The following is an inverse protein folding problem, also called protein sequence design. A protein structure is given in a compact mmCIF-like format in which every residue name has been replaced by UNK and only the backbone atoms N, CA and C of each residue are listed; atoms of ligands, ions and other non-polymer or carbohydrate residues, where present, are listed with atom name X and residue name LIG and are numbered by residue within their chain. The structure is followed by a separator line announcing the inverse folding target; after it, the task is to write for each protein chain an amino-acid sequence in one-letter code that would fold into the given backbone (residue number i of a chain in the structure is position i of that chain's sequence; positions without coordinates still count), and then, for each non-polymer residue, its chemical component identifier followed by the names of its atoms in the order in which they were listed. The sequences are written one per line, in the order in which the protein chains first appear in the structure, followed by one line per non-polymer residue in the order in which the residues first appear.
data_IF_250997377081
#
_entry.id   IF_250997377081
#
_cell.length_a   1.000
_cell.length_b   1.000
_cell.length_c   1.000
_cell.angle_alpha   90.00
_cell.angle_beta   90.00
_cell.angle_gamma   90.00
#
_symmetry.space_group_name_H-M   'P 1'
#
loop_
_entity.id
_entity.type
_entity.pdbx_description
1 polymer ?
#
# COMPACT_ATOMS: atom_id res chain seq x y z
N UNK A 1 14.90 12.75 5.38
CA UNK A 1 13.48 12.70 5.09
C UNK A 1 12.35 13.05 4.93
N UNK A 2 11.11 12.64 4.83
CA UNK A 2 10.24 12.78 4.88
C UNK A 2 9.66 12.09 6.03
N UNK A 3 8.94 12.90 7.07
CA UNK A 3 8.52 12.89 8.19
C UNK A 3 7.36 12.13 8.85
N UNK A 4 7.27 11.07 9.13
CA UNK A 4 5.84 10.07 9.36
C UNK A 4 4.84 11.12 9.01
N UNK A 5 4.45 12.15 9.24
CA UNK A 5 3.09 13.07 9.04
C UNK A 5 2.97 12.98 7.93
N UNK A 6 3.83 13.23 7.05
CA UNK A 6 3.57 13.62 5.47
C UNK A 6 3.59 12.69 4.58
N UNK A 7 4.02 11.32 4.71
CA UNK A 7 3.26 9.97 4.53
C UNK A 7 2.16 10.31 4.69
N UNK A 8 1.73 10.27 6.17
CA UNK A 8 0.72 10.00 6.53
C UNK A 8 -0.64 11.03 5.88
N UNK A 9 -0.02 12.54 6.08
CA UNK A 9 -1.05 13.11 4.83
C UNK A 9 -1.73 12.84 3.09
N UNK A 10 -0.29 12.48 3.06
CA UNK A 10 -0.25 12.20 1.42
C UNK A 10 -1.30 11.27 1.01
N UNK A 11 -1.76 9.99 2.52
CA UNK A 11 -1.99 8.51 2.18
C UNK A 11 -3.66 8.94 2.62
N UNK A 12 -3.81 9.76 3.63
CA UNK A 12 -5.15 10.39 3.93
C UNK A 12 -6.27 11.16 2.74
N UNK A 13 -5.06 11.93 2.15
CA UNK A 13 -5.62 13.10 1.10
C UNK A 13 -5.90 12.12 -0.31
N UNK A 14 -5.08 11.05 -0.39
CA UNK A 14 -5.58 9.88 -1.88
C UNK A 14 -6.48 9.44 -1.48
N UNK A 15 -6.57 8.26 -0.20
CA UNK A 15 -7.80 7.48 0.14
C UNK A 15 -8.92 8.25 -0.35
N UNK A 16 -9.65 9.89 -0.66
CA UNK A 16 -10.55 10.53 -0.49
C UNK A 16 -11.41 10.36 -1.88
N UNK A 17 -10.33 9.93 -2.48
CA UNK A 17 -10.72 9.89 -4.53
C UNK A 17 -10.95 8.86 -4.83
N UNK A 18 -10.62 7.45 -3.92
CA UNK A 18 -11.24 6.07 -4.74
C UNK A 18 -12.70 5.59 -4.11
N UNK A 19 -13.48 4.83 -4.58
CA UNK A 19 -14.34 4.51 -3.84
C UNK A 19 -14.50 4.12 -2.80
N UNK A 20 -15.08 4.50 -1.95
CA UNK A 20 -15.19 4.15 -0.67
C UNK A 20 -15.11 3.05 0.21
N UNK A 21 -15.59 1.65 -0.14
CA UNK A 21 -15.11 0.74 0.25
C UNK A 21 -13.87 0.29 0.06
N UNK A 22 -13.33 0.11 -1.34
CA UNK A 22 -12.00 0.07 -1.33
C UNK A 22 -10.31 0.58 -0.48
N UNK A 23 -11.31 1.91 -0.18
CA UNK A 23 -10.30 3.07 0.56
C UNK A 23 -10.48 2.06 2.06
N UNK A 24 -11.23 1.63 2.69
CA UNK A 24 -11.64 1.10 3.66
C UNK A 24 -10.83 -0.45 4.03
N UNK A 25 -11.32 -1.06 2.84
CA UNK A 25 -10.45 -2.46 2.80
C UNK A 25 -9.11 -2.65 2.75
N UNK A 26 -8.29 -1.07 2.07
CA UNK A 26 -6.77 -0.63 1.99
C UNK A 26 -6.15 -0.43 3.45
N UNK A 27 -7.02 0.39 3.96
CA UNK A 27 -6.55 0.75 5.10
C UNK A 27 -6.69 -0.60 6.34
N UNK A 28 -7.51 -1.55 6.28
CA UNK A 28 -7.71 -2.33 7.38
C UNK A 28 -6.67 -3.65 6.67
N UNK A 29 -5.85 -3.43 5.54
CA UNK A 29 -4.87 -4.40 4.78
C UNK A 29 -3.74 -3.85 5.54
N UNK A 30 -3.21 -2.41 6.30
CA UNK A 30 -2.39 -1.95 6.33
C UNK A 30 -2.30 -2.06 7.87
N UNK A 31 -3.48 -1.40 8.51
CA UNK A 31 -3.87 -2.00 9.95
C UNK A 31 -2.74 -3.40 10.08
N UNK A 32 -3.29 -4.34 9.62
CA UNK A 32 -2.88 -5.47 10.06
C UNK A 32 -1.51 -5.74 9.55
N UNK A 33 -0.95 -5.28 8.26
CA UNK A 33 0.46 -5.29 8.04
C UNK A 33 1.41 -4.78 9.67
N UNK A 34 0.78 -3.75 9.67
CA UNK A 34 1.26 -2.61 10.85
C UNK A 34 1.13 -3.31 12.16
N UNK A 35 0.38 -4.00 12.38
CA UNK A 35 0.06 -5.53 13.83
C UNK A 35 1.31 -6.61 13.86
N UNK A 36 1.34 -7.02 11.94
CA UNK A 36 2.37 -7.86 12.15
C UNK A 36 3.79 -7.60 12.64
N UNK A 37 3.97 -6.36 11.87
CA UNK A 37 5.32 -5.84 12.01
C UNK A 37 5.50 -5.24 13.52
N UNK A 38 4.61 -4.68 13.99
CA UNK A 38 4.29 -4.88 15.51
C UNK A 38 4.48 -5.94 16.13
N UNK A 39 3.90 -7.53 15.91
CA UNK A 39 4.07 -8.19 17.13
C UNK A 39 5.99 -9.15 16.16
N UNK A 40 6.04 -8.75 15.15
CA UNK A 40 7.74 -8.99 15.24
C UNK A 40 8.76 -8.27 16.02
N UNK A 41 8.75 -7.09 16.17
CA UNK A 41 9.07 -5.94 16.78
C UNK A 41 9.22 -6.23 18.46
N UNK A 42 7.98 -6.51 18.93
CA UNK A 42 7.85 -6.59 20.71
C UNK A 42 7.75 -7.97 20.80
N UNK A 43 7.96 -9.05 19.56
CA UNK A 43 8.99 -10.57 19.70
C UNK A 43 10.38 -9.98 19.65
N UNK A 44 10.87 -9.55 19.20
CA UNK A 44 11.99 -9.23 19.14
C UNK A 44 12.95 -8.27 20.00
N UNK A 45 12.29 -7.36 20.75
CA UNK A 45 12.15 -6.41 22.02
C UNK A 45 12.40 -7.55 23.20
N UNK A 46 11.52 -8.48 23.40
CA UNK A 46 11.58 -9.69 24.28
C UNK A 46 12.63 -10.12 24.59
N UNK A 47 13.03 -10.66 23.29
CA UNK A 47 14.05 -11.22 23.22
C UNK A 47 15.83 -10.68 23.78
N UNK A 48 15.48 -9.55 23.07
CA UNK A 48 16.63 -8.58 23.97
C UNK A 48 16.99 -8.21 25.06
N UNK A 49 15.69 -7.61 25.69
CA UNK A 49 15.62 -8.06 27.17
C UNK A 49 16.05 -9.00 27.65
N UNK A 50 15.61 -9.86 27.25
CA UNK A 50 16.02 -11.27 27.87
C UNK A 50 17.42 -11.71 28.21
N UNK A 51 18.01 -11.38 26.72
CA UNK A 51 19.73 -11.88 26.27
C UNK A 51 20.28 -11.01 27.10
N UNK A 52 21.34 -11.98 27.83
CA UNK A 52 22.05 -11.44 28.55
C UNK A 52 23.74 -10.90 27.83
N UNK A 53 23.85 -9.81 28.65
CA UNK A 53 24.55 -9.04 28.21
C UNK A 53 26.21 -9.61 28.84
N UNK A 54 27.38 -9.73 27.46
CA UNK A 54 28.15 -10.43 28.09
C UNK A 54 29.36 -9.77 27.34
N UNK A 55 30.56 -9.63 28.41
CA UNK A 55 31.58 -9.00 27.81
C UNK A 55 32.23 -10.17 26.72
N UNK A 56 33.27 -9.99 26.23
CA UNK A 56 34.34 -11.00 25.41
C UNK A 56 34.86 -11.98 25.81
N UNK A 57 35.48 -11.76 26.98
CA UNK A 57 36.17 -12.74 28.01
C UNK A 57 35.13 -13.26 28.50
N UNK A 58 33.54 -13.71 28.65
CA UNK A 58 33.03 -14.35 29.68
C UNK A 58 32.39 -15.35 28.24
N UNK A 59 32.25 -14.89 27.26
CA UNK A 59 31.48 -15.65 26.24
C UNK A 59 32.36 -16.93 25.99
N UNK A 60 33.18 -17.47 26.09
CA UNK A 60 34.02 -18.80 26.37
C UNK A 60 33.34 -19.60 27.63
N UNK A 61 33.57 -19.30 28.40
CA UNK A 61 33.07 -19.47 30.10
C UNK A 61 31.39 -20.66 29.94
N UNK A 62 30.68 -19.30 29.33
CA UNK A 62 29.02 -19.60 29.10
C UNK A 62 28.39 -20.42 28.13
N UNK A 63 29.52 -20.58 26.65
CA UNK A 63 29.31 -21.76 25.68
C UNK A 63 30.03 -22.92 26.17
N UNK A 64 31.26 -23.08 27.24
CA UNK A 64 31.80 -23.85 27.43
C UNK A 64 30.59 -25.00 28.27
N UNK A 65 30.23 -24.28 29.30
CA UNK A 65 29.09 -24.52 30.00
C UNK A 65 27.97 -25.88 29.04
N UNK A 66 27.66 -24.90 28.07
CA UNK A 66 26.45 -25.56 27.06
C UNK A 66 27.10 -26.56 25.98
N UNK A 67 28.53 -26.91 26.03
CA UNK A 67 28.77 -28.23 25.60
C UNK A 67 28.01 -29.46 25.47
N UNK A 68 27.40 -29.68 26.47
CA UNK A 68 26.30 -31.01 26.85
C UNK A 68 25.45 -31.49 25.28
N UNK A 69 24.77 -29.97 25.24
CA UNK A 69 23.21 -30.11 24.54
C UNK A 69 23.91 -29.57 22.88
N UNK A 70 24.41 -30.55 22.21
CA UNK A 70 24.92 -30.13 20.59
C UNK A 70 23.22 -29.92 20.06
N UNK A 71 22.89 -28.40 19.92
CA UNK A 71 22.62 -28.16 18.46
C UNK A 71 21.81 -26.81 18.80
N UNK A 72 21.85 -25.69 20.14
CA UNK A 72 21.24 -24.95 20.40
C UNK A 72 22.15 -23.66 20.33
N UNK A 73 22.18 -22.94 18.62
CA UNK A 73 22.75 -21.62 18.72
C UNK A 73 22.00 -20.60 19.73
N UNK A 74 22.90 -20.00 21.15
CA UNK A 74 22.69 -19.03 21.51
C UNK A 74 22.57 -17.31 20.95
N UNK A 75 21.34 -17.19 21.75
CA UNK A 75 21.63 -15.58 21.38
C UNK A 75 21.87 -15.02 22.37
N UNK A 76 23.30 -13.85 21.83
CA UNK A 76 24.16 -13.30 22.79
C UNK A 76 24.50 -11.51 22.47
N UNK A 77 24.18 -10.89 23.13
CA UNK A 77 24.72 -9.23 23.36
C UNK A 77 26.04 -8.95 23.50
N UNK A 78 26.70 -8.84 22.76
CA UNK A 78 28.42 -8.46 22.55
C UNK A 78 28.76 -7.17 22.58
N UNK A 79 29.73 -6.46 23.38
CA UNK A 79 29.74 -5.14 22.97
C UNK A 79 31.31 -4.96 23.07
N UNK A 80 31.94 -4.49 22.23
CA UNK A 80 33.47 -4.77 21.80
C UNK A 80 34.25 -3.40 20.33
N UNK A 81 35.56 -3.49 20.69
CA UNK A 81 36.26 -2.55 20.21
C UNK A 81 36.68 -3.33 18.38
N UNK A 82 36.53 -2.59 17.52
CA UNK A 82 36.70 -3.22 16.21
C UNK A 82 38.07 -3.52 15.84
N UNK A 83 38.86 -4.53 15.54
CA UNK A 83 40.03 -5.03 15.37
C UNK A 83 40.28 -5.44 13.85
N UNK A 84 41.15 -5.47 13.12
CA UNK A 84 41.47 -6.60 11.83
C UNK A 84 41.76 -7.69 12.16
N UNK A 85 41.62 -8.81 11.73
CA UNK A 85 42.14 -9.96 12.06
C UNK A 85 43.84 -9.76 11.34
N UNK A 86 45.05 -10.29 12.51
CA UNK A 86 46.15 -10.64 12.22
C UNK A 86 46.73 -10.83 10.71
N UNK A 87 46.76 -10.64 9.53
CA UNK A 87 47.18 -10.75 8.30
C UNK A 87 46.45 -10.60 7.07
N UNK A 88 45.76 -9.93 7.72
CA UNK A 88 44.47 -9.49 6.56
C UNK A 88 44.21 -7.65 6.96
N UNK A 89 46.01 -7.06 6.19
CA UNK A 89 45.68 -5.71 6.39
C UNK A 89 44.80 -5.15 5.14
N UNK A 90 43.83 -4.27 4.91
CA UNK A 90 43.51 -3.60 4.17
C UNK A 90 43.89 -3.07 3.50
N UNK A 91 44.14 -2.50 1.79
CA UNK A 91 45.22 -2.27 1.24
C UNK A 91 45.88 -0.55 1.49
N UNK A 92 46.82 -0.24 1.52
CA UNK A 92 47.58 0.88 2.21
C UNK A 92 46.57 2.10 2.24
N UNK A 93 46.62 2.17 3.58
CA UNK A 93 45.96 3.60 3.82
C UNK A 93 44.81 3.75 4.58
N UNK A 94 43.97 2.26 4.38
CA UNK A 94 42.54 2.88 4.61
C UNK A 94 42.38 1.94 6.27
N UNK A 95 42.09 2.75 7.39
CA UNK A 95 41.63 1.82 8.69
C UNK A 95 40.38 1.45 8.84
N UNK A 96 40.00 0.67 7.94
CA UNK A 96 38.33 -0.10 7.53
C UNK A 96 38.60 -1.26 7.52
N UNK A 97 37.24 -1.74 7.99
CA UNK A 97 37.09 -3.34 7.76
C UNK A 97 35.73 -3.41 6.79
N UNK A 98 34.50 -2.90 6.73
CA UNK A 98 33.73 -3.04 5.58
C UNK A 98 33.90 -1.43 4.79
N UNK A 99 33.71 -1.83 3.56
CA UNK A 99 33.50 -0.31 2.35
C UNK A 99 32.47 -0.44 1.70
N UNK A 100 31.15 0.09 2.06
CA UNK A 100 30.05 -0.19 1.27
C UNK A 100 30.45 1.27 0.52
N UNK A 101 30.70 1.26 -1.60
CA UNK A 101 30.36 1.98 -2.20
C UNK A 101 28.96 1.90 -2.67
N UNK A 102 27.95 2.47 -2.99
CA UNK A 102 26.87 3.17 -3.47
C UNK A 102 27.29 4.19 -4.80
N UNK A 103 26.73 3.90 -5.44
CA UNK A 103 26.44 4.92 -6.89
C UNK A 103 24.68 5.31 -7.04
N UNK A 104 23.84 6.41 -6.43
CA UNK A 104 22.91 7.17 -6.55
C UNK A 104 22.38 7.84 -7.40
N UNK A 105 21.89 7.36 -8.37
CA UNK A 105 21.08 8.51 -9.62
C UNK A 105 20.24 9.63 -9.16
N UNK A 106 20.70 11.01 -9.26
CA UNK A 106 19.80 11.72 -8.88
C UNK A 106 19.15 12.60 -10.07
N UNK A 107 18.26 12.70 -10.03
CA UNK A 107 17.27 13.10 -11.21
C UNK A 107 16.96 14.41 -11.01
N UNK A 108 16.98 15.42 -11.50
CA UNK A 108 16.65 16.92 -11.67
C UNK A 108 15.42 17.17 -11.32
N UNK A 109 14.40 16.18 -12.10
CA UNK A 109 12.93 16.95 -12.27
C UNK A 109 11.96 16.39 -11.02
N UNK A 110 12.36 16.01 -10.31
CA UNK A 110 11.10 15.42 -8.49
C UNK A 110 10.35 16.48 -8.58
N UNK A 111 11.08 17.77 -8.79
CA UNK A 111 9.94 19.35 -8.58
C UNK A 111 9.39 19.83 -9.76
N UNK A 112 9.00 19.09 -10.60
CA UNK A 112 8.68 19.59 -11.86
C UNK A 112 7.15 18.57 -12.10
N UNK A 113 6.99 17.67 -11.24
CA UNK A 113 5.70 16.81 -10.86
C UNK A 113 4.95 17.19 -9.80
N UNK A 114 5.67 18.13 -9.15
CA UNK A 114 4.85 18.82 -7.75
C UNK A 114 4.26 19.78 -8.42
N UNK A 115 4.12 20.11 -9.70
CA UNK A 115 2.86 21.56 -9.71
C UNK A 115 3.16 22.82 -9.40
N UNK A 116 4.26 22.97 -8.74
CA UNK A 116 4.72 24.03 -7.83
C UNK A 116 5.78 25.01 -8.64
N UNK A 117 4.94 25.49 -9.78
CA UNK A 117 5.65 27.05 -10.45
C UNK A 117 4.33 27.65 -10.33
N UNK A 118 5.08 28.50 -9.73
CA UNK A 118 4.49 30.12 -8.99
C UNK A 118 3.51 30.63 -10.13
N UNK A 119 2.19 30.91 -9.94
CA UNK A 119 1.46 31.61 -10.21
C UNK A 119 1.59 32.59 -11.70
N UNK A 120 0.49 32.03 -12.58
CA UNK A 120 0.93 32.25 -13.87
C UNK A 120 -0.95 32.21 -14.34
N UNK A 121 -1.63 32.89 -14.11
CA UNK A 121 -3.31 32.81 -14.53
C UNK A 121 -3.67 32.98 -15.78
N UNK A 122 -3.20 32.20 -16.61
CA UNK A 122 -4.04 32.22 -18.09
C UNK A 122 -3.76 30.59 -18.41
N UNK A 123 -4.56 29.72 -18.07
CA UNK A 123 -5.21 28.54 -18.97
C UNK A 123 -6.40 27.90 -18.52
N UNK A 124 -7.29 27.88 -18.87
CA UNK A 124 -8.88 27.03 -18.48
C UNK A 124 -9.29 26.87 -20.00
N UNK A 125 -8.86 26.03 -20.55
CA UNK A 125 -9.59 25.48 -21.57
C UNK A 125 -9.12 24.47 -22.58
N UNK A 126 -8.47 23.08 -21.74
CA UNK A 126 -8.36 21.91 -22.51
C UNK A 126 -8.57 21.16 -21.20
N UNK A 127 -9.36 20.36 -21.19
CA UNK A 127 -9.34 18.87 -20.54
C UNK A 127 -8.35 19.04 -19.84
N UNK A 128 -8.00 18.52 -18.34
CA UNK A 128 -7.07 17.80 -17.66
C UNK A 128 -7.04 16.61 -18.28
N UNK A 129 -5.62 15.61 -17.69
CA UNK A 129 -5.57 14.55 -17.81
C UNK A 129 -5.51 13.78 -16.71
N UNK A 130 -6.50 12.89 -16.31
CA UNK A 130 -6.73 12.28 -15.23
C UNK A 130 -5.14 11.53 -14.89
N UNK A 131 -4.71 12.45 -13.68
CA UNK A 131 -3.35 12.92 -12.41
C UNK A 131 -3.26 11.30 -12.65
N UNK A 132 -2.44 10.66 -13.08
CA UNK A 132 -1.92 9.02 -13.11
C UNK A 132 -0.76 8.72 -12.18
N UNK A 133 -1.01 8.88 -10.95
CA UNK A 133 -0.60 8.77 -9.64
C UNK A 133 0.05 7.60 -9.44
N UNK A 134 0.06 6.56 -10.40
CA UNK A 134 0.51 5.10 -10.54
C UNK A 134 1.81 5.61 -11.59
N UNK A 135 1.65 6.51 -12.42
CA UNK A 135 2.85 6.50 -13.63
C UNK A 135 4.09 7.40 -12.55
N UNK A 136 3.33 8.14 -11.61
CA UNK A 136 4.10 9.13 -10.83
C UNK A 136 5.31 8.12 -9.63
N UNK A 137 4.19 6.86 -9.00
CA UNK A 137 4.98 6.25 -7.92
C UNK A 137 5.83 5.13 -8.36
N UNK A 138 5.49 5.06 -10.12
CA UNK A 138 6.18 3.92 -10.95
C UNK A 138 7.47 4.59 -11.21
N UNK A 139 7.10 6.16 -11.12
CA UNK A 139 8.68 7.34 -11.40
C UNK A 139 9.36 7.12 -10.64
N UNK A 140 9.07 7.92 -9.67
CA UNK A 140 9.44 7.92 -8.57
C UNK A 140 10.19 6.20 -7.65
N UNK A 141 9.33 5.67 -7.73
CA UNK A 141 9.69 3.96 -7.28
C UNK A 141 11.16 3.48 -8.10
N UNK A 142 10.94 4.04 -9.74
CA UNK A 142 11.83 3.77 -10.45
C UNK A 142 13.00 4.35 -10.35
N UNK A 143 12.83 5.98 -9.92
CA UNK A 143 14.19 6.55 -9.64
C UNK A 143 14.78 6.11 -8.49
N UNK A 144 13.83 5.92 -7.35
CA UNK A 144 15.01 5.58 -6.01
C UNK A 144 15.22 3.81 -6.22
N UNK A 145 14.21 3.02 -6.60
CA UNK A 145 14.61 1.39 -6.99
C UNK A 145 15.70 1.07 -8.32
N UNK A 146 15.93 2.20 -8.85
CA UNK A 146 17.29 2.06 -9.78
C UNK A 146 18.47 1.72 -9.20
N UNK A 147 18.85 0.57 -9.39
CA UNK A 147 19.76 -0.24 -8.49
C UNK A 147 21.17 0.62 -8.96
N UNK A 148 20.96 1.77 -8.04
CA UNK A 148 22.93 2.07 -7.90
C UNK A 148 23.49 0.86 -7.83
N UNK A 149 24.63 0.92 -8.54
CA UNK A 149 25.87 -0.12 -8.19
C UNK A 149 26.24 0.04 -6.77
N UNK A 150 25.71 -0.96 -5.96
CA UNK A 150 26.11 -1.30 -4.38
C UNK A 150 26.84 -2.17 -3.95
N UNK A 151 28.37 -1.68 -4.24
CA UNK A 151 29.28 -2.91 -4.32
C UNK A 151 29.99 -2.85 -2.42
N UNK A 152 30.22 -4.01 -1.71
CA UNK A 152 30.64 -4.29 -0.48
C UNK A 152 31.66 -4.86 -0.21
N UNK A 153 32.27 -4.45 0.14
CA UNK A 153 33.65 -5.45 0.11
C UNK A 153 34.04 -5.35 1.70
N UNK A 154 33.78 -6.32 1.97
CA UNK A 154 34.58 -6.82 3.95
C UNK A 154 35.60 -8.02 3.74
N UNK A 155 36.14 -7.19 5.12
CA UNK A 155 37.48 -7.70 5.56
C UNK A 155 37.15 -8.69 6.71
N UNK A 156 37.69 -9.57 7.00
CA UNK A 156 37.79 -10.28 8.21
C UNK A 156 37.87 -9.59 9.69
N UNK A 157 37.04 -9.41 10.61
CA UNK A 157 37.57 -8.53 11.58
C UNK A 157 36.89 -9.45 12.98
N UNK A 158 37.39 -8.98 13.79
CA UNK A 158 37.27 -9.38 15.37
C UNK A 158 37.11 -8.09 16.21
N UNK A 159 35.89 -8.53 17.18
CA UNK A 159 35.42 -7.91 18.09
C UNK A 159 36.20 -8.40 19.76
N UNK A 160 37.32 -6.74 20.26
CA UNK A 160 38.05 -7.23 21.39
C UNK A 160 37.34 -6.47 22.34
N UNK A 161 37.56 -6.98 23.87
CA UNK A 161 36.73 -6.32 24.88
C UNK A 161 37.66 -5.17 24.71
N UNK A 162 36.75 -3.82 24.95
CA UNK A 162 37.19 -2.21 25.38
C UNK A 162 37.96 -2.05 26.81
N UNK A 163 39.14 -2.64 26.64
CA UNK A 163 40.36 -2.18 28.07
C UNK A 163 41.18 -2.52 27.76
N UNK A 164 42.13 -0.91 27.48
CA UNK A 164 43.49 -0.38 27.25
C UNK A 164 44.41 -1.26 28.12
N UNK A 165 44.91 -2.29 27.67
CA UNK A 165 46.66 -2.65 28.04
C UNK A 165 47.33 -3.49 28.39
N UNK A 166 46.48 -4.54 28.87
CA UNK A 166 46.74 -5.60 29.85
C UNK A 166 46.38 -6.61 28.73
N UNK A 167 47.67 -7.64 28.38
CA UNK A 167 48.53 -8.93 27.98
C UNK A 167 47.02 -9.57 27.21
N UNK A 168 47.23 -9.29 25.67
CA UNK A 168 46.74 -10.31 24.36
C UNK A 168 46.69 -11.71 24.58
N UNK A 169 45.63 -12.00 25.33
CA UNK A 169 45.96 -13.61 25.57
C UNK A 169 44.66 -14.26 24.19
N UNK A 170 45.52 -14.93 23.49
CA UNK A 170 44.78 -15.64 22.48
C UNK A 170 43.30 -16.03 22.25
N UNK A 171 42.33 -15.90 23.42
CA UNK A 171 41.32 -16.20 23.88
C UNK A 171 39.85 -15.36 23.68
N UNK A 172 40.64 -13.99 23.33
CA UNK A 172 39.69 -13.28 23.81
C UNK A 172 38.98 -11.99 22.59
N UNK A 173 38.65 -13.12 21.63
CA UNK A 173 38.23 -12.43 20.25
C UNK A 173 37.09 -13.14 19.54
N UNK A 174 36.44 -12.17 19.18
CA UNK A 174 35.15 -12.80 18.35
C UNK A 174 34.92 -12.44 17.13
N UNK A 175 35.08 -13.52 16.08
CA UNK A 175 34.70 -13.44 14.88
C UNK A 175 33.50 -12.80 14.43
N UNK A 176 33.03 -11.88 13.61
CA UNK A 176 31.77 -11.90 13.22
C UNK A 176 31.75 -11.68 11.59
N UNK A 177 30.36 -12.89 11.58
CA UNK A 177 30.71 -13.20 10.17
C UNK A 177 29.33 -12.18 9.61
N UNK A 178 29.40 -11.47 8.89
CA UNK A 178 28.85 -10.68 8.43
C UNK A 178 27.57 -11.06 6.70
N UNK A 179 28.27 -12.44 6.58
CA UNK A 179 27.77 -13.15 5.25
C UNK A 179 26.17 -13.36 5.32
N UNK A 180 25.50 -12.73 4.47
CA UNK A 180 23.98 -13.40 4.24
C UNK A 180 23.24 -12.61 5.21
N UNK A 181 23.76 -11.11 6.18
CA UNK A 181 23.07 -10.14 6.59
C UNK A 181 22.56 -9.25 5.75
N UNK A 182 20.93 -8.98 5.84
CA UNK A 182 20.21 -7.60 5.29
C UNK A 182 19.80 -6.40 6.22
N UNK A 183 20.66 -6.35 7.63
CA UNK A 183 20.52 -6.00 8.62
C UNK A 183 21.15 -4.78 8.01
N UNK A 184 20.60 -3.39 8.54
CA UNK A 184 21.64 -2.06 8.37
C UNK A 184 22.93 -2.26 9.18
N UNK A 185 24.05 -2.01 8.81
CA UNK A 185 24.98 -2.18 9.41
C UNK A 185 25.81 -0.58 9.74
N UNK A 186 26.46 -0.24 11.02
CA UNK A 186 26.41 1.07 11.57
C UNK A 186 27.50 1.75 10.60
N UNK A 187 27.47 1.87 9.03
CA UNK A 187 28.50 2.39 8.51
C UNK A 187 28.35 3.64 8.26
N UNK A 188 29.93 4.63 8.93
CA UNK A 188 29.82 6.14 8.99
C UNK A 188 30.29 6.62 7.26
N UNK A 189 29.95 7.45 6.78
CA UNK A 189 30.04 7.55 5.73
C UNK A 189 31.24 8.65 5.89
N UNK A 190 32.14 8.53 4.78
CA UNK A 190 33.70 9.34 4.63
C UNK A 190 33.51 9.82 3.24
N UNK A 191 33.39 9.53 2.38
CA UNK A 191 32.83 9.90 0.67
C UNK A 191 31.29 10.49 0.69
N UNK A 192 31.16 11.69 0.04
CA UNK A 192 29.93 11.97 -0.61
C UNK A 192 30.52 12.95 -1.48
N UNK A 193 30.14 12.68 -2.66
CA UNK A 193 30.45 13.15 -3.91
C UNK A 193 29.55 13.47 -4.74
N UNK A 194 29.44 14.63 -5.43
CA UNK A 194 28.33 14.41 -6.47
C UNK A 194 28.79 14.90 -8.32
N UNK A 195 29.33 14.26 -8.88
CA UNK A 195 29.64 14.44 -9.85
C UNK A 195 28.33 14.60 -10.93
N UNK A 196 28.48 15.51 -11.57
CA UNK A 196 27.65 16.07 -13.05
C UNK A 196 27.91 15.14 -13.75
N UNK A 197 26.81 14.40 -14.68
CA UNK A 197 27.07 13.46 -15.32
C UNK A 197 27.04 15.15 -16.59
N UNK A 198 28.88 14.74 -17.05
CA UNK A 198 28.77 15.28 -18.66
C UNK A 198 28.20 14.52 -19.99
N UNK A 199 27.72 15.12 -20.56
CA UNK A 199 27.03 14.71 -22.16
C UNK A 199 27.27 13.64 -23.01
N UNK A 200 28.64 13.93 -22.91
CA UNK A 200 28.96 13.07 -24.16
C UNK A 200 29.25 11.31 -23.92
N UNK A 201 29.32 10.74 -22.68
CA UNK A 201 29.31 9.34 -22.86
C UNK A 201 28.15 8.57 -22.80
N UNK A 202 26.52 9.42 -22.65
CA UNK A 202 25.48 8.78 -22.50
C UNK A 202 24.63 9.49 -23.35
N UNK A 203 25.41 10.00 -24.80
CA UNK A 203 24.43 11.03 -25.58
C UNK A 203 23.42 9.95 -26.41
N UNK A 204 24.12 8.84 -26.62
CA UNK A 204 22.84 7.65 -27.24
C UNK A 204 22.06 7.43 -26.26
N UNK A 205 22.26 7.52 -25.04
CA UNK A 205 21.81 6.49 -23.78
C UNK A 205 20.00 7.53 -23.59
N UNK A 206 20.36 8.84 -24.63
CA UNK A 206 19.15 10.31 -24.22
C UNK A 206 18.05 9.40 -25.71
N UNK A 207 18.42 8.80 -26.58
CA UNK A 207 17.19 8.37 -27.21
C UNK A 207 16.43 7.52 -26.80
N UNK A 208 16.51 6.51 -25.68
CA UNK A 208 16.19 5.35 -25.15
C UNK A 208 15.51 5.45 -23.69
N UNK A 209 15.92 6.60 -23.07
CA UNK A 209 15.60 7.15 -22.14
C UNK A 209 14.53 7.95 -21.94
N UNK A 210 14.18 8.77 -23.06
CA UNK A 210 13.53 10.10 -23.09
C UNK A 210 14.02 11.09 -22.27
N UNK A 211 12.84 12.39 -21.87
CA UNK A 211 13.35 13.60 -21.29
C UNK A 211 14.10 13.33 -19.82
N UNK A 212 14.01 12.12 -19.38
CA UNK A 212 14.47 12.03 -17.78
C UNK A 212 15.71 11.80 -18.11
N UNK A 213 17.16 12.80 -17.90
CA UNK A 213 18.14 12.72 -17.60
C UNK A 213 18.36 12.35 -15.86
N UNK A 214 19.60 12.00 -15.75
CA UNK A 214 20.04 12.33 -14.03
C UNK A 214 20.72 13.40 -13.96
N UNK A 215 20.37 14.11 -13.08
CA UNK A 215 21.04 15.33 -12.84
C UNK A 215 22.48 15.25 -12.62
N UNK A 216 22.65 14.38 -11.28
CA UNK A 216 24.24 14.35 -11.09
C UNK A 216 24.53 12.81 -10.38
N UNK A 217 25.32 12.11 -10.72
CA UNK A 217 25.28 10.49 -10.03
C UNK A 217 26.27 11.14 -8.37
N UNK A 218 25.74 10.57 -7.33
CA UNK A 218 26.01 10.85 -6.38
C UNK A 218 26.60 9.58 -5.65
N UNK A 219 28.09 9.30 -5.57
CA UNK A 219 28.49 8.69 -5.05
C UNK A 219 29.16 8.44 -3.67
N UNK A 220 28.74 7.46 -3.13
CA UNK A 220 28.74 7.52 -1.45
C UNK A 220 29.49 6.52 -0.99
N UNK A 221 30.41 6.49 -0.35
CA UNK A 221 31.14 5.56 0.63
C UNK A 221 31.07 5.35 1.70
N UNK A 222 30.58 4.58 2.40
CA UNK A 222 30.37 4.55 3.89
C UNK A 222 31.72 3.38 4.67
N UNK A 223 31.81 2.92 5.45
CA UNK A 223 32.88 2.62 6.11
C UNK A 223 32.99 2.26 7.65
N UNK A 224 33.47 0.87 7.91
CA UNK A 224 33.44 0.73 9.37
C UNK A 224 34.89 0.55 10.09
N UNK A 225 35.39 2.20 10.57
CA UNK A 225 36.38 1.74 10.75
C UNK A 225 36.78 1.20 12.12
N UNK A 226 37.98 0.97 12.11
CA UNK A 226 39.00 0.41 13.12
C UNK A 226 38.81 0.96 14.23
N UNK A 227 39.03 0.33 15.76
CA UNK A 227 38.98 1.22 16.92
C UNK A 227 37.76 1.89 17.60
N UNK A 228 36.80 1.48 16.86
CA UNK A 228 34.86 1.77 16.81
C UNK A 228 34.65 1.13 17.63
N UNK A 229 33.78 1.41 18.79
CA UNK A 229 32.77 0.49 19.38
C UNK A 229 31.93 0.13 18.85
N UNK A 230 31.55 -1.34 19.04
CA UNK A 230 29.97 -1.65 18.25
C UNK A 230 29.92 -2.67 19.50
N UNK A 231 28.15 -2.62 18.93
CA UNK A 231 27.34 -4.17 19.52
C UNK A 231 26.90 -4.74 18.36
N UNK A 232 27.11 -6.05 18.80
CA UNK A 232 27.12 -7.20 18.33
C UNK A 232 25.82 -8.19 18.54
N UNK A 233 24.49 -8.43 17.76
CA UNK A 233 23.63 -8.94 18.82
C UNK A 233 23.40 -10.27 17.13
N UNK A 234 23.38 -11.08 17.92
CA UNK A 234 23.34 -12.43 17.28
C UNK A 234 23.87 -13.87 17.69
N UNK A 235 23.62 -14.81 16.90
CA UNK A 235 23.86 -16.35 17.16
C UNK A 235 25.09 -16.60 17.49
N UNK A 236 25.82 -16.78 19.00
CA UNK A 236 27.17 -17.48 18.78
C UNK A 236 27.40 -19.13 18.62
N UNK A 237 28.17 -19.29 17.65
CA UNK A 237 28.43 -20.21 17.43
C UNK A 237 29.62 -20.53 17.66
N UNK A 238 30.50 -21.58 18.06
CA UNK A 238 32.29 -22.59 18.61
C UNK A 238 32.34 -22.91 17.24
N UNK A 239 32.96 -22.93 16.18
CA UNK A 239 33.82 -23.54 15.18
C UNK A 239 34.93 -23.01 14.69
N UNK A 240 35.39 -24.59 14.98
CA UNK A 240 37.11 -24.68 14.60
C UNK A 240 37.84 -23.51 16.08
N UNK A 241 37.83 -23.68 16.77
CA UNK A 241 38.19 -23.10 17.93
C UNK A 241 38.02 -21.50 18.19
N UNK A 242 37.21 -21.08 17.07
CA UNK A 242 37.06 -19.38 17.02
C UNK A 242 35.62 -19.53 17.44
N UNK A 243 35.14 -17.89 18.27
CA UNK A 243 34.13 -18.09 18.51
C UNK A 243 33.49 -16.84 17.21
N UNK A 244 32.37 -17.57 16.04
CA UNK A 244 31.56 -16.61 15.64
C UNK A 244 30.19 -16.34 15.94
N UNK A 245 30.00 -14.88 15.51
CA UNK A 245 28.41 -14.40 15.78
C UNK A 245 28.14 -14.39 14.69
N UNK A 246 26.61 -14.79 14.60
CA UNK A 246 25.80 -14.61 12.92
C UNK A 246 24.46 -13.65 12.93
N UNK A 247 24.39 -13.12 12.06
CA UNK A 247 23.20 -12.40 11.85
C UNK A 247 21.83 -13.51 12.32
N UNK A 248 20.94 -13.09 13.11
CA UNK A 248 19.78 -13.19 13.04
C UNK A 248 18.46 -13.18 12.59
N UNK A 249 17.52 -13.72 11.62
CA UNK A 249 16.35 -13.13 10.80
C UNK A 249 15.37 -12.01 11.56
N UNK A 250 15.32 -12.47 13.30
CA UNK A 250 14.41 -12.39 14.19
C UNK A 250 14.93 -10.79 13.80
N UNK A 251 15.65 -10.16 14.23
CA UNK A 251 16.25 -9.00 14.53
C UNK A 251 16.49 -7.74 13.23
N UNK A 252 15.98 -6.79 13.92
CA UNK A 252 15.94 -5.53 12.79
C UNK A 252 17.63 -5.00 12.96
N UNK A 253 18.30 -5.29 14.19
CA UNK A 253 19.54 -5.02 13.89
C UNK A 253 21.06 -5.94 14.29
N UNK A 254 21.28 -6.07 13.63
CA UNK A 254 23.23 -7.07 13.90
C UNK A 254 24.06 -6.78 14.30
N UNK A 255 24.83 -5.48 13.68
CA UNK A 255 25.72 -4.60 14.17
C UNK A 255 24.71 -3.27 14.51
N UNK A 256 25.67 -2.58 15.66
CA UNK A 256 24.91 -1.13 15.60
C UNK A 256 25.71 -0.25 16.88
N UNK A 257 25.74 0.75 16.67
CA UNK A 257 26.42 1.83 17.48
C UNK A 257 26.07 1.50 19.34
N UNK A 258 24.55 1.56 19.66
CA UNK A 258 23.77 1.60 20.56
C UNK A 258 24.10 0.71 21.32
N UNK A 259 23.96 1.41 22.67
CA UNK A 259 24.21 0.09 23.91
C UNK A 259 23.19 -0.87 23.79
N UNK A 260 23.24 -1.81 24.69
CA UNK A 260 21.79 -2.27 25.02
C UNK A 260 20.55 -1.87 25.24
N UNK A 261 20.81 -0.98 26.65
CA UNK A 261 19.46 0.00 27.25
C UNK A 261 19.06 1.06 26.04
N UNK A 262 19.86 1.67 25.75
CA UNK A 262 19.65 2.77 24.01
C UNK A 262 18.57 1.52 22.92
N UNK A 263 19.24 0.53 22.75
CA UNK A 263 18.79 -0.29 21.69
C UNK A 263 16.96 -0.55 22.50
N UNK A 264 17.04 -1.20 23.27
CA UNK A 264 15.69 -1.24 24.33
C UNK A 264 14.72 0.01 23.67
N UNK A 265 15.26 1.35 24.50
CA UNK A 265 14.66 2.29 24.58
C UNK A 265 14.16 2.61 22.94
N UNK A 266 15.22 2.92 22.02
CA UNK A 266 14.48 2.76 21.05
C UNK A 266 13.55 1.84 19.84
N UNK A 267 13.68 0.23 20.54
CA UNK A 267 12.58 -0.64 20.17
C UNK A 267 11.46 -0.21 21.05
N UNK A 268 11.80 -0.34 21.93
CA UNK A 268 10.10 0.17 23.04
C UNK A 268 9.65 1.64 21.89
N UNK A 269 9.81 2.73 21.80
CA UNK A 269 9.46 3.29 20.98
C UNK A 269 8.99 3.59 19.44
N UNK A 270 9.83 2.57 18.78
CA UNK A 270 9.28 1.43 17.81
C UNK A 270 8.29 1.11 17.56
N UNK A 271 7.98 -0.05 18.76
CA UNK A 271 6.93 -0.98 18.96
C UNK A 271 5.55 0.26 19.64
N UNK A 272 5.67 0.64 20.27
CA UNK A 272 4.73 2.03 20.58
C UNK A 272 4.05 2.76 19.32
N UNK A 273 5.13 3.47 18.59
CA UNK A 273 4.46 3.42 17.43
C UNK A 273 3.74 3.01 16.83
N UNK A 274 4.03 1.91 16.05
CA UNK A 274 3.52 0.54 15.46
C UNK A 274 2.31 0.35 16.33
N UNK A 275 2.48 0.21 17.79
CA UNK A 275 0.88 0.18 17.98
C UNK A 275 -0.15 1.30 18.38
N UNK A 276 0.14 2.28 18.28
CA UNK A 276 -0.57 3.75 18.19
C UNK A 276 -1.17 3.66 16.36
N UNK A 277 -0.32 3.65 15.53
CA UNK A 277 -0.81 3.63 14.39
C UNK A 277 -1.63 2.62 13.66
N UNK A 278 -1.43 1.39 14.11
CA UNK A 278 -2.17 0.36 13.65
C UNK A 278 -3.52 0.36 14.75
N UNK A 279 -3.20 1.01 15.76
CA UNK A 279 -5.07 1.30 16.42
C UNK A 279 -5.78 2.08 15.78
N UNK A 280 -4.78 3.47 15.50
CA UNK A 280 -5.49 4.59 14.87
C UNK A 280 -6.17 4.17 13.03
N UNK A 281 -5.59 3.11 12.14
CA UNK A 281 -5.45 2.40 11.10
C UNK A 281 -6.87 1.79 11.10
N UNK A 282 -6.97 0.66 12.28
CA UNK A 282 -8.07 0.08 12.46
C UNK A 282 -8.96 0.62 12.52
N UNK A 283 -9.29 1.94 13.92
CA UNK A 283 -10.30 2.31 14.02
C UNK A 283 -10.88 3.17 12.73
N UNK A 284 -9.98 3.93 11.78
CA UNK A 284 -10.45 4.55 10.51
C UNK A 284 -11.28 3.32 9.66
N UNK A 285 -10.41 2.01 9.76
CA UNK A 285 -11.12 1.71 8.65
C UNK A 285 -12.14 0.85 8.85
N UNK A 286 -12.69 0.62 10.07
CA UNK A 286 -13.93 0.26 10.67
C UNK A 286 -15.16 1.30 10.14
N UNK A 287 -14.21 2.14 11.19
CA UNK A 287 -15.56 3.34 10.82
C UNK A 287 -15.80 3.88 9.31
N UNK A 288 -15.07 3.83 8.26
CA UNK A 288 -15.44 4.07 7.17
C UNK A 288 -16.33 2.61 6.38
N UNK A 289 -15.90 1.90 6.79
CA UNK A 289 -16.52 0.01 6.61
C UNK A 289 -18.02 0.11 7.04
N UNK A 290 -18.14 0.31 8.32
CA UNK A 290 -19.47 0.56 8.96
C UNK A 290 -20.22 1.53 8.68
N UNK A 291 -19.96 2.85 8.26
CA UNK A 291 -20.39 3.74 7.16
C UNK A 291 -21.40 3.22 5.59
N UNK A 292 -20.16 3.19 4.98
CA UNK A 292 -20.69 2.33 3.87
C UNK A 292 -21.72 1.29 3.77
N UNK A 293 -21.57 0.74 4.58
CA UNK A 293 -22.81 -1.33 4.92
C UNK A 293 -24.06 0.00 5.54
N UNK A 294 -23.63 0.72 6.80
CA UNK A 294 -25.10 1.61 7.11
C UNK A 294 -25.37 2.05 6.01
N UNK A 295 -25.17 3.15 5.21
CA UNK A 295 -25.19 3.48 4.02
C UNK A 295 -25.80 2.71 3.34
N UNK A 296 -25.06 1.39 2.79
CA UNK A 296 -25.90 0.68 1.52
C UNK A 296 -27.50 -0.14 2.24
N UNK A 297 -27.45 -0.53 3.51
CA UNK A 297 -28.64 -0.89 4.28
C UNK A 297 -29.88 0.18 4.60
N UNK A 298 -29.40 1.16 4.37
CA UNK A 298 -30.19 2.11 4.67
C UNK A 298 -30.81 3.02 3.28
N UNK A 299 -30.38 2.49 2.16
CA UNK A 299 -30.67 2.43 0.54
C UNK A 299 -31.55 1.09 0.30
N UNK A 300 -31.32 -0.08 0.68
CA UNK A 300 -32.09 -1.12 0.91
C UNK A 300 -33.42 -1.31 1.20
N UNK A 301 -33.40 -0.99 2.31
CA UNK A 301 -34.60 -0.40 3.43
C UNK A 301 -35.90 0.56 2.41
N UNK A 302 -35.10 1.33 2.01
CA UNK A 302 -35.93 2.13 1.01
C UNK A 302 -36.58 1.84 0.15
N UNK A 303 -35.58 1.32 -0.45
CA UNK A 303 -35.79 0.00 -1.97
C UNK A 303 -37.37 -1.06 -1.72
N UNK A 304 -37.23 -1.57 -0.18
CA UNK A 304 -37.98 -2.42 0.46
C UNK A 304 -38.98 -2.12 0.68
N UNK A 305 -39.31 -1.09 1.38
CA UNK A 305 -40.49 -0.69 1.81
C UNK A 305 -41.08 0.18 -0.38
N UNK A 306 -40.26 0.82 -1.09
CA UNK A 306 -40.77 1.04 -2.47
C UNK A 306 -41.26 -0.19 -3.40
N UNK A 307 -40.90 -1.54 -3.05
CA UNK A 307 -41.29 -2.72 -3.63
C UNK A 307 -42.52 -2.86 -2.75
N UNK A 308 -43.00 -2.77 -1.24
CA UNK A 308 -43.95 -3.11 -0.69
C UNK A 308 -45.08 -2.43 -1.26
N UNK A 309 -44.86 -0.76 -1.55
CA UNK A 309 -45.85 0.24 -1.85
C UNK A 309 -46.38 -0.37 -3.38
N UNK A 310 -45.64 -0.80 -3.82
CA UNK A 310 -45.77 -0.73 -5.32
C UNK A 310 -46.62 -2.15 -5.51
N UNK A 311 -46.03 -2.47 -4.45
CA UNK A 311 -47.25 -4.34 -4.73
C UNK A 311 -48.39 -4.31 -4.35
N UNK A 312 -48.27 -3.70 -3.10
CA UNK A 312 -49.76 -2.89 -2.21
C UNK A 312 -50.31 -2.58 -3.44
N UNK A 313 -50.26 -1.17 -4.43
CA UNK A 313 -50.69 -0.94 -5.16
C UNK A 313 -51.11 -1.67 -6.57
N UNK A 314 -50.68 -2.39 -7.17
CA UNK A 314 -50.62 -3.42 -7.53
C UNK A 314 -51.78 -4.25 -7.71
N UNK A 315 -52.00 -4.76 -6.65
CA UNK A 315 -52.90 -5.76 -5.52
C UNK A 315 -53.99 -4.84 -5.75
N UNK A 316 -54.23 -3.72 -5.32
CA UNK A 316 -55.36 -2.98 -5.22
C UNK A 316 -55.63 -2.55 -6.34
N UNK A 317 -55.19 -2.31 -7.58
CA UNK A 317 -55.37 -2.16 -9.01
C UNK A 317 -56.31 -3.63 -9.75
N UNK A 318 -55.15 -4.42 -9.39
CA UNK A 318 -56.05 -5.82 -9.74
C UNK A 318 -57.05 -5.84 -9.08
N UNK A 319 -57.41 -5.99 -7.66
CA UNK A 319 -58.77 -6.03 -6.88
C UNK A 319 -60.06 -5.39 -7.43
N UNK A 320 -59.39 -3.97 -7.68
CA UNK A 320 -60.50 -3.23 -8.85
C UNK A 320 -60.69 -3.54 -9.98
N UNK A 321 -60.14 -3.87 -10.79
CA UNK A 321 -60.36 -4.49 -12.04
C UNK A 321 -61.39 -5.80 -11.71
N UNK A 322 -61.02 -6.52 -10.68
CA UNK A 322 -61.68 -7.88 -10.98
C UNK A 322 -63.27 -7.61 -10.56
N UNK A 323 -63.50 -6.61 -9.91
CA UNK A 323 -64.46 -6.16 -9.01
C UNK A 323 -65.43 -6.11 -10.65
N UNK A 324 -64.64 -4.49 -11.34
CA UNK A 324 -65.23 -3.77 -11.72
C UNK A 324 -65.70 -5.47 -13.31
N UNK A 325 -65.03 -6.31 -13.54
CA UNK A 325 -65.26 -7.53 -14.44
C UNK A 325 -66.14 -7.91 -14.00
N UNK A 326 -66.76 -7.99 -12.16
CA UNK A 326 -67.96 -8.67 -11.53
C UNK A 326 -68.97 -8.03 -11.89
N UNK A 327 -68.90 -6.74 -11.68
CA UNK A 327 -69.82 -5.54 -11.96
C UNK A 327 -70.68 -5.21 -13.22
N UNK A 328 -69.63 -5.02 -14.35
CA UNK A 328 -69.57 -5.43 -15.71
C UNK A 328 -70.52 -6.50 -16.47
N UNK A 329 -70.74 -7.70 -15.80
CA UNK A 329 -71.18 -8.68 -16.51
C UNK A 329 -72.37 -8.67 -16.23
N UNK A 330 -73.36 -7.62 -16.51
CA UNK A 330 -74.86 -7.19 -16.53
C UNK A 330 -74.84 -6.27 -17.58
N UNK A 331 -73.80 -5.90 -18.54
CA UNK A 331 -74.06 -4.51 -19.18
C UNK A 331 -72.93 -5.15 -20.58
N UNK A 332 -73.03 -5.77 -21.85
CA UNK A 332 -72.71 -6.09 -23.07
C UNK A 332 -72.57 -4.80 -23.53
N UNK A 333 -71.20 -4.30 -23.26
CA UNK A 333 -70.76 -3.37 -23.90
C UNK A 333 -70.63 -3.33 -25.32
N UNK A 334 -71.31 -2.50 -26.07
CA UNK A 334 -71.60 -2.99 -27.55
C UNK A 334 -70.12 -3.18 -28.37
N UNK A 335 -69.78 -3.87 -28.78
CA UNK A 335 -69.08 -4.34 -29.83
C UNK A 335 -68.06 -3.19 -30.47
N UNK A 336 -68.81 -2.00 -31.00
CA UNK A 336 -68.18 -0.71 -31.37
C UNK A 336 -67.23 -0.24 -30.29
N UNK A 337 -67.19 0.12 -29.37
CA UNK A 337 -66.49 0.54 -27.70
C UNK A 337 -65.26 -0.02 -27.94
N UNK A 338 -64.98 -1.26 -28.10
CA UNK A 338 -63.68 -2.52 -27.87
C UNK A 338 -62.36 -1.80 -28.75
N UNK A 339 -61.24 -2.45 -27.81
CA UNK A 339 -60.23 -2.07 -28.72
C UNK A 339 -60.37 -2.98 -29.80
N UNK A 340 -59.94 -2.35 -31.23
CA UNK A 340 -59.48 -2.95 -32.54
C UNK A 340 -58.56 -3.44 -32.41
N UNK A 341 -58.03 -4.15 -31.53
CA UNK A 341 -56.55 -5.06 -31.73
C UNK A 341 -56.86 -6.08 -31.18
N UNK A 342 -57.19 -6.31 -28.83
CA UNK A 342 -57.65 -7.29 -28.38
C UNK A 342 -59.22 -7.75 -28.62
N UNK A 343 -60.11 -6.73 -28.97
CA UNK A 343 -61.61 -6.76 -28.64
C UNK A 343 -61.79 -7.41 -27.31
N UNK A 344 -61.12 -7.27 -26.25
CA UNK A 344 -61.47 -7.63 -25.02
C UNK A 344 -61.57 -6.55 -24.33
N UNK A 345 -60.88 -5.33 -24.28
CA UNK A 345 -61.12 -4.37 -23.69
C UNK A 345 -61.68 -2.91 -24.50
N UNK A 346 -62.20 -1.79 -23.65
CA UNK A 346 -62.78 -0.80 -23.68
C UNK A 346 -61.76 0.20 -24.57
N UNK A 347 -61.80 0.80 -25.91
CA UNK A 347 -60.82 1.48 -25.95
C UNK A 347 -60.83 2.86 -25.38
N UNK A 348 -59.63 3.35 -25.43
CA UNK A 348 -59.53 4.78 -23.86
C UNK A 348 -58.50 5.26 -24.75
N UNK A 349 -57.65 5.12 -26.09
CA UNK A 349 -55.97 5.38 -26.58
C UNK A 349 -56.52 6.66 -27.74
N UNK A 350 -56.04 7.68 -27.92
CA UNK A 350 -56.16 8.09 -29.12
C UNK A 350 -55.16 8.88 -29.53
N UNK A 351 -54.51 8.38 -30.91
CA UNK A 351 -53.45 8.92 -31.62
C UNK A 351 -53.19 9.97 -32.38
N UNK A 352 -51.99 10.90 -32.26
CA UNK A 352 -51.56 12.54 -32.51
C UNK A 352 -50.74 12.25 -33.76
N UNK A 353 -50.56 13.19 -34.67
CA UNK A 353 -52.13 13.84 -35.29
C UNK A 353 -53.47 13.47 -35.29
N UNK A 354 -53.49 12.42 -35.83
CA UNK A 354 -54.84 11.71 -36.40
C UNK A 354 -56.16 11.56 -35.51
N UNK A 355 -56.01 11.38 -34.58
CA UNK A 355 -57.24 11.48 -33.67
C UNK A 355 -57.70 10.57 -33.08
N UNK A 356 -57.37 9.26 -33.75
CA UNK A 356 -58.57 7.91 -33.80
C UNK A 356 -57.92 7.60 -32.77
N UNK A 357 -59.44 6.95 -32.09
CA UNK A 357 -59.55 6.34 -30.63
C UNK A 357 -59.40 4.94 -30.93
N UNK A 358 -58.77 3.92 -30.61
CA UNK A 358 -58.78 2.54 -31.29
C UNK A 358 -58.28 1.63 -30.27
N UNK A 359 -57.23 1.93 -29.27
CA UNK A 359 -56.64 1.26 -28.50
C UNK A 359 -57.01 1.02 -27.13
N UNK A 360 -56.92 0.03 -26.11
CA UNK A 360 -56.78 0.28 -24.77
C UNK A 360 -55.29 0.76 -24.68
N UNK A 361 -55.21 0.61 -23.32
CA UNK A 361 -53.74 0.84 -22.57
C UNK A 361 -53.12 -0.19 -23.17
N UNK A 362 -52.51 -1.53 -23.05
CA UNK A 362 -51.65 -2.70 -23.62
C UNK A 362 -51.53 -2.35 -24.73
N UNK A 363 -52.48 -2.03 -25.67
CA UNK A 363 -52.36 -2.33 -27.22
C UNK A 363 -51.97 -1.12 -27.73
N UNK A 364 -52.30 0.40 -26.98
CA UNK A 364 -51.51 1.52 -27.40
C UNK A 364 -49.91 1.46 -27.02
N UNK A 365 -49.45 0.87 -26.14
CA UNK A 365 -48.41 0.69 -26.02
C UNK A 365 -47.51 -0.35 -26.74
N UNK A 366 -48.34 -1.16 -27.35
CA UNK A 366 -47.86 -1.96 -28.22
C UNK A 366 -47.57 -1.35 -29.57
N UNK A 367 -48.47 -1.11 -29.79
CA UNK A 367 -48.55 -0.37 -31.43
C UNK A 367 -47.86 1.02 -31.63
N UNK A 368 -47.56 1.89 -30.57
CA UNK A 368 -46.27 2.51 -30.17
C UNK A 368 -44.72 2.37 -30.32
N UNK A 369 -44.46 0.57 -29.74
CA UNK A 369 -43.56 0.06 -29.52
C UNK A 369 -43.03 -0.72 -30.78
N UNK A 370 -44.11 -1.04 -31.74
CA UNK A 370 -43.18 -1.54 -33.13
C UNK A 370 -42.60 -0.19 -34.05
N UNK A 371 -41.77 -1.04 -34.85
CA UNK A 371 -40.74 -0.08 -35.72
C UNK A 371 -41.40 0.54 -36.67
N UNK A 372 -42.63 0.59 -37.06
CA UNK A 372 -43.16 1.21 -37.35
C UNK A 372 -44.89 1.88 -36.45
N UNK A 373 -44.41 2.69 -36.26
CA UNK A 373 -45.29 3.24 -35.09
C UNK A 373 -46.67 3.85 -35.94
N UNK A 374 -47.70 3.36 -36.48
CA UNK A 374 -48.47 3.98 -37.69
C UNK A 374 -50.01 3.83 -36.75
N UNK A 375 -51.06 4.82 -37.10
CA UNK A 375 -52.28 4.39 -36.57
C UNK A 375 -52.94 3.04 -37.78
N UNK A 376 -52.95 2.27 -36.69
CA UNK A 376 -53.93 1.04 -37.65
C UNK A 376 -54.30 1.07 -38.74
N UNK A 377 -55.90 2.24 -38.23
CA UNK A 377 -56.90 2.75 -39.30
C UNK A 377 -56.69 3.49 -40.64
N UNK A 378 -55.22 4.76 -39.95
CA UNK A 378 -54.97 5.73 -41.10
C UNK A 378 -53.47 5.90 -41.62
N UNK A 379 -53.24 4.84 -41.18
CA UNK A 379 -51.61 4.66 -41.28
C UNK A 379 -50.52 5.81 -40.77
N UNK A 380 -51.11 6.77 -40.69
CA UNK A 380 -50.43 8.15 -40.17
C UNK A 380 -49.39 7.74 -39.00
N UNK A 381 -48.47 7.99 -38.99
CA UNK A 381 -47.05 7.75 -38.07
C UNK A 381 -47.76 9.01 -36.80
N UNK A 382 -47.63 8.04 -35.42
CA UNK A 382 -48.09 7.79 -33.92
C UNK A 382 -47.05 8.47 -33.24
N UNK A 383 -46.81 9.95 -33.18
CA UNK A 383 -46.16 10.89 -32.23
C UNK A 383 -46.33 10.50 -30.89
N UNK A 384 -47.89 10.61 -30.46
CA UNK A 384 -48.19 10.72 -28.85
C UNK A 384 -49.40 9.74 -28.68
N UNK A 385 -49.71 9.45 -27.54
CA UNK A 385 -50.98 8.36 -27.66
C UNK A 385 -51.16 9.40 -26.08
N UNK A 386 -52.68 9.68 -26.44
CA UNK A 386 -53.18 9.94 -25.67
C UNK A 386 -54.46 9.93 -24.58
N UNK A 387 -54.50 9.59 -23.36
CA UNK A 387 -56.33 8.88 -22.66
C UNK A 387 -56.97 9.32 -22.79
N UNK A 388 -58.02 9.08 -23.31
CA UNK A 388 -59.31 9.97 -23.64
C UNK A 388 -60.46 8.87 -22.16
N UNK A 389 -60.81 10.39 -21.33
CA UNK A 389 -61.62 9.50 -20.22
C UNK A 389 -62.90 10.09 -21.13
N UNK A 390 -63.86 8.90 -21.18
CA UNK A 390 -65.81 9.30 -21.86
C UNK A 390 -66.41 9.16 -20.41
N UNK A 391 -67.02 10.12 -20.66
CA UNK A 391 -67.87 11.17 -19.24
C UNK A 391 -69.83 10.07 -19.78
#
# INVERSE_FOLDING_TARGET
MPSLDQILTSLVSEALSFNGPIVGVALAYAAVRTLQTFSSYSSALRKIRNTPSVKVSDLRSILAFDQVDQSDAKLVFVRGTVEAKSGVLPPQGTKAVLVQRSQLCVFREWMALFGWRSHDRRKKRFGLPRSDIGAYWKALWRALSQPGSRSLQKFPFILVDGGGGSQKSSSDFVSVNVDGSRHPLPLTTVYRHFHPVDAPLFSSAKKLFGHEYPASVLEQVKILPLGKEISAVGLCSFKNGVLEVKSCKDFPYFLSEMSKDQMVVDLTAHTQVLLFTGIVLGSVSIGVLGYFVARNWNRWKKWKQQRQLLQAIRASESNVETQVQEADAEDEVPRHQLCVVCHTSRRQYAFIPCGHLLCCQSCSALVKSHVSSKCPLCQVEILVSVRIYQS
#
